data_IF_796086207708
#
_entry.id   IF_796086207708
#
_cell.length_a   1.000
_cell.length_b   1.000
_cell.length_c   1.000
_cell.angle_alpha   90.00
_cell.angle_beta   90.00
_cell.angle_gamma   90.00
#
_symmetry.space_group_name_H-M   'P 1'
#
loop_
_entity.id
_entity.type
_entity.pdbx_description
1 polymer ?
#
# COMPACT_ATOMS: atom_id res chain seq x y z
N UNK A 1 -9.96 14.99 -6.13
CA UNK A 1 -9.08 14.14 -5.62
C UNK A 1 -9.82 12.29 -5.94
N UNK A 2 -9.28 11.35 -6.23
CA UNK A 2 -10.55 10.30 -6.54
C UNK A 2 -9.98 9.35 -5.32
N UNK A 3 -10.11 9.26 -3.95
CA UNK A 3 -9.63 8.57 -2.85
C UNK A 3 -9.60 6.92 -3.51
N UNK A 4 -8.43 6.54 -3.21
CA UNK A 4 -7.80 5.18 -3.56
C UNK A 4 -7.86 4.16 -2.83
N UNK A 5 -7.82 3.15 -3.57
CA UNK A 5 -7.68 2.14 -2.02
C UNK A 5 -6.17 1.66 -1.78
N UNK A 6 -5.78 1.88 -0.69
CA UNK A 6 -4.31 2.29 -0.28
C UNK A 6 -4.24 1.36 1.22
N UNK A 7 -2.87 0.94 0.91
CA UNK A 7 -2.56 -0.08 1.87
C UNK A 7 -0.80 0.09 2.74
N UNK A 8 -1.30 -0.03 3.74
CA UNK A 8 -0.15 -0.30 4.59
C UNK A 8 0.83 -0.80 4.93
N UNK A 9 1.56 -1.58 4.80
CA UNK A 9 1.92 -3.14 5.15
C UNK A 9 3.44 -3.16 5.63
N UNK A 10 3.63 -3.43 6.78
CA UNK A 10 4.78 -3.41 8.00
C UNK A 10 6.05 -4.37 7.67
N UNK A 11 6.20 -3.98 6.35
CA UNK A 11 7.17 -4.30 5.60
C UNK A 11 8.42 -3.44 4.45
N UNK A 12 9.43 -3.31 4.74
CA UNK A 12 10.18 -2.18 3.75
C UNK A 12 10.12 -2.99 2.19
N UNK A 13 10.17 -1.94 1.84
CA UNK A 13 9.76 -2.38 -0.01
C UNK A 13 10.76 -3.56 -0.66
N UNK A 14 11.89 -3.45 0.05
CA UNK A 14 12.92 -4.55 -0.36
C UNK A 14 12.32 -5.87 -0.38
N UNK A 15 11.44 -6.01 0.81
CA UNK A 15 11.07 -7.25 0.74
C UNK A 15 9.52 -7.90 0.20
N UNK A 16 9.02 -6.30 -0.37
CA UNK A 16 7.84 -6.84 -1.48
C UNK A 16 8.59 -6.78 -2.65
N UNK A 17 9.31 -6.66 -3.31
CA UNK A 17 9.50 -6.69 -4.38
C UNK A 17 9.57 -8.23 -5.03
N UNK A 18 10.49 -9.46 -4.33
CA UNK A 18 9.62 -10.34 -4.82
C UNK A 18 8.52 -10.83 -5.24
N UNK A 19 7.98 -10.29 -4.38
CA UNK A 19 6.05 -10.68 -4.91
C UNK A 19 5.62 -10.18 -5.92
N UNK A 20 6.13 -9.00 -6.89
CA UNK A 20 6.37 -8.33 -7.57
C UNK A 20 5.86 -9.43 -8.99
N UNK A 21 5.57 -9.14 -10.15
CA UNK A 21 5.39 -9.82 -10.99
C UNK A 21 6.48 -9.51 -12.16
N UNK A 22 7.46 -10.03 -12.77
CA UNK A 22 8.88 -9.94 -13.19
C UNK A 22 8.88 -9.06 -14.06
N UNK A 23 8.11 -8.14 -14.58
CA UNK A 23 7.88 -7.19 -15.38
C UNK A 23 8.26 -5.98 -14.76
N UNK A 24 7.57 -5.86 -13.53
CA UNK A 24 7.39 -5.04 -12.65
C UNK A 24 8.54 -4.42 -11.49
N UNK A 25 9.51 -5.87 -11.71
CA UNK A 25 10.41 -5.42 -10.52
C UNK A 25 11.54 -5.12 -11.15
N UNK A 26 12.06 -3.62 -10.12
CA UNK A 26 12.91 -2.93 -10.51
C UNK A 26 14.82 -3.52 -10.31
N UNK A 27 15.43 -2.90 -11.48
CA UNK A 27 16.63 -3.46 -11.54
C UNK A 27 17.66 -2.45 -10.39
N UNK A 28 18.56 -3.16 -10.49
CA UNK A 28 19.50 -2.21 -8.89
C UNK A 28 19.39 -0.69 -9.63
N UNK A 29 19.78 -0.49 -10.66
CA UNK A 29 20.05 1.07 -10.82
C UNK A 29 18.21 1.96 -10.66
N UNK A 30 17.40 0.99 -10.93
CA UNK A 30 16.16 2.12 -10.61
C UNK A 30 15.51 1.90 -9.04
N UNK A 31 16.50 1.03 -8.65
CA UNK A 31 15.46 1.27 -7.25
C UNK A 31 16.45 2.43 -6.37
N UNK A 32 17.87 1.91 -7.07
CA UNK A 32 18.85 3.56 -6.19
C UNK A 32 18.23 4.64 -6.56
N UNK A 33 17.57 4.83 -8.04
CA UNK A 33 16.83 6.30 -8.28
C UNK A 33 15.60 6.51 -7.35
N UNK A 34 14.53 5.29 -7.67
CA UNK A 34 13.10 5.35 -6.26
C UNK A 34 13.76 5.84 -4.97
N UNK A 35 14.81 4.97 -4.64
CA UNK A 35 14.98 5.67 -3.24
C UNK A 35 15.66 6.84 -2.83
N UNK A 36 16.50 7.56 -3.83
CA UNK A 36 17.08 8.52 -3.81
C UNK A 36 15.78 10.12 -4.27
N UNK A 37 15.02 9.32 -4.93
CA UNK A 37 13.71 10.71 -5.12
C UNK A 37 12.69 10.36 -4.30
N UNK A 38 12.72 8.96 -3.87
CA UNK A 38 10.60 9.54 -2.68
C UNK A 38 10.13 8.84 -4.25
N UNK A 39 10.31 8.95 -5.61
CA UNK A 39 9.33 8.15 -6.84
C UNK A 39 8.57 7.41 -6.50
N UNK A 40 7.40 7.23 -6.80
CA UNK A 40 6.83 6.05 -6.60
C UNK A 40 6.70 5.06 -7.78
N UNK A 41 6.60 3.99 -7.58
CA UNK A 41 7.17 2.12 -8.11
C UNK A 41 5.65 1.79 -9.18
N UNK A 42 5.33 2.07 -10.43
CA UNK A 42 4.17 0.61 -10.84
C UNK A 42 4.63 -0.75 -10.89
N UNK A 43 3.41 -1.18 -9.93
CA UNK A 43 3.96 -2.49 -9.60
C UNK A 43 2.31 -3.31 -9.78
N UNK A 44 2.64 -5.01 -10.27
CA UNK A 44 1.73 -5.95 -10.30
C UNK A 44 1.93 -6.95 -9.64
N UNK A 45 1.30 -7.58 -8.78
CA UNK A 45 1.68 -8.81 -7.65
C UNK A 45 1.85 -10.18 -8.72
N UNK A 46 2.79 -10.72 -8.66
CA UNK A 46 2.39 -12.49 -9.10
C UNK A 46 1.08 -12.67 -9.14
N UNK A 47 0.97 -13.51 -10.12
CA UNK A 47 -0.90 -13.43 -10.44
C UNK A 47 -1.87 -13.14 -10.27
N UNK A 48 -1.49 -11.86 -10.11
CA UNK A 48 -3.15 -10.75 -10.32
C UNK A 48 -2.36 -10.04 -11.93
N UNK A 49 -3.71 -9.34 -11.76
CA UNK A 49 -4.24 -8.52 -12.82
C UNK A 49 -3.95 -7.12 -12.28
N UNK A 50 -3.75 -6.47 -11.31
CA UNK A 50 -4.22 -5.65 -10.65
C UNK A 50 -3.33 -4.60 -10.82
N UNK A 51 -2.60 -3.44 -11.20
CA UNK A 51 -1.90 -2.56 -11.57
C UNK A 51 -1.96 -1.63 -10.05
N UNK A 52 -1.33 -1.05 -9.22
CA UNK A 52 -0.77 -0.22 -8.61
C UNK A 52 0.45 0.20 -8.54
N UNK A 53 0.27 1.66 -7.53
CA UNK A 53 1.68 2.40 -7.08
C UNK A 53 2.26 2.13 -5.99
N UNK A 54 3.80 1.75 -5.44
CA UNK A 54 4.23 1.58 -4.49
C UNK A 54 5.18 2.25 -4.48
N UNK A 55 5.37 2.31 -3.18
CA UNK A 55 6.78 2.81 -2.05
C UNK A 55 7.33 2.23 -1.53
N UNK A 56 8.85 2.11 -2.18
CA UNK A 56 9.61 1.02 -2.52
C UNK A 56 11.10 1.36 -0.68
N UNK A 57 11.06 3.10 -0.45
CA UNK A 57 11.99 3.79 -0.05
C UNK A 57 12.19 3.70 1.53
N UNK A 58 11.04 3.54 1.97
CA UNK A 58 10.43 3.09 3.74
C UNK A 58 11.17 1.51 4.62
N UNK A 59 11.32 2.22 5.90
CA UNK A 59 11.16 1.04 6.43
C UNK A 59 9.41 0.09 6.67
N UNK A 60 8.42 0.73 6.17
CA UNK A 60 7.47 0.23 5.61
C UNK A 60 7.08 0.66 4.46
N UNK A 61 5.86 -0.19 3.42
CA UNK A 61 5.43 0.22 2.30
C UNK A 61 4.27 0.52 2.18
N UNK A 62 3.94 1.48 1.70
CA UNK A 62 2.82 1.82 0.98
C UNK A 62 2.23 1.85 -0.19
N UNK A 63 1.40 1.52 -1.04
CA UNK A 63 0.59 0.94 -1.71
C UNK A 63 -0.71 1.44 -2.10
N UNK A 64 -0.72 1.68 -3.34
CA UNK A 64 -1.97 2.52 -4.28
C UNK A 64 -2.87 1.68 -5.11
N UNK A 65 -3.83 0.99 -4.89
CA UNK A 65 -4.50 0.58 -5.74
C UNK A 65 -4.73 1.36 -7.22
N UNK A 66 -5.03 1.42 -8.43
CA UNK A 66 -5.89 2.30 -9.17
C UNK A 66 -7.27 2.67 -9.03
N UNK A 67 -7.50 1.78 -8.40
CA UNK A 67 -9.11 1.27 -7.60
C UNK A 67 -9.77 2.93 -6.91
N UNK A 68 -10.61 3.21 -7.01
CA UNK A 68 -11.09 4.02 -5.98
C UNK A 68 -11.97 3.29 -5.23
N UNK A 69 -11.86 3.84 -3.99
CA UNK A 69 -12.41 3.51 -2.63
C UNK A 69 -13.97 3.39 -2.91
N UNK A 70 -14.88 4.33 -3.30
CA UNK A 70 -16.00 4.67 -4.06
C UNK A 70 -16.70 3.59 -4.35
N UNK A 71 -15.79 3.11 -5.34
CA UNK A 71 -16.47 1.97 -6.51
C UNK A 71 -16.18 0.41 -5.35
N UNK A 72 -15.05 0.58 -4.64
CA UNK A 72 -15.22 -0.72 -3.67
C UNK A 72 -15.61 -0.94 -2.83
N UNK A 73 -16.55 -0.17 -2.47
CA UNK A 73 -17.99 0.15 -1.62
C UNK A 73 -19.12 -0.39 -2.26
N UNK A 74 -19.23 0.39 -3.46
CA UNK A 74 -20.73 0.46 -4.15
C UNK A 74 -20.92 -0.57 -5.08
N UNK A 75 -19.88 -1.25 -5.83
CA UNK A 75 -20.16 -2.12 -6.95
C UNK A 75 -19.25 -3.41 -6.79
N UNK A 76 -20.00 -4.44 -6.20
CA UNK A 76 -20.24 -5.82 -6.08
C UNK A 76 -18.78 -6.71 -6.42
N UNK A 77 -18.43 -6.28 -8.26
CA UNK A 77 -17.79 -6.52 -9.20
C UNK A 77 -16.47 -6.04 -8.81
N UNK A 78 -16.15 -4.84 -8.58
CA UNK A 78 -14.77 -4.07 -7.62
C UNK A 78 -14.80 -4.65 -6.55
N UNK A 79 -15.56 -4.70 -5.64
CA UNK A 79 -15.54 -5.28 -4.31
C UNK A 79 -14.42 -6.70 -4.19
N UNK A 80 -14.96 -7.67 -4.94
CA UNK A 80 -14.77 -9.15 -5.52
C UNK A 80 -13.26 -9.33 -6.40
N UNK A 81 -12.83 -8.37 -6.76
CA UNK A 81 -11.58 -7.90 -7.29
C UNK A 81 -10.49 -7.19 -6.55
N UNK A 82 -10.94 -6.51 -5.32
CA UNK A 82 -10.53 -5.84 -4.23
C UNK A 82 -9.63 -7.40 -3.69
N UNK A 83 -10.78 -7.41 -3.09
CA UNK A 83 -10.85 -8.97 -1.70
C UNK A 83 -9.95 -10.04 -2.65
N UNK A 84 -10.12 -10.68 -3.83
CA UNK A 84 -9.14 -11.29 -4.40
C UNK A 84 -7.41 -10.91 -4.27
N UNK A 85 -7.57 -9.68 -4.98
CA UNK A 85 -6.14 -9.17 -4.79
C UNK A 85 -5.51 -8.96 -3.44
N UNK A 86 -6.44 -8.80 -2.01
CA UNK A 86 -6.04 -8.83 -0.61
C UNK A 86 -5.53 -10.42 -0.33
N UNK A 87 -6.21 -11.17 -0.73
CA UNK A 87 -5.90 -12.91 -0.51
C UNK A 87 -4.64 -12.98 -1.23
N UNK A 88 -4.06 -12.71 -2.39
CA UNK A 88 -2.95 -13.00 -3.24
C UNK A 88 -1.74 -12.16 -2.22
N UNK A 89 -1.97 -10.79 -2.36
CA UNK A 89 -1.06 -10.28 -0.98
C UNK A 89 -0.88 -10.55 0.23
N UNK A 90 -1.70 -11.21 1.09
CA UNK A 90 -1.83 -11.63 1.74
C UNK A 90 -0.91 -13.40 2.22
N UNK A 91 -1.14 -13.57 1.01
CA UNK A 91 -0.98 -15.42 0.74
C UNK A 91 0.60 -14.90 0.26
N UNK A 92 1.12 -13.99 -0.48
CA UNK A 92 2.58 -13.52 -0.79
C UNK A 92 3.44 -13.07 0.46
N UNK A 93 2.79 -12.46 1.31
CA UNK A 93 3.58 -11.83 2.32
C UNK A 93 2.66 -12.13 4.01
N UNK A 94 3.84 -12.65 4.46
CA UNK A 94 4.03 -12.67 6.02
C UNK A 94 4.45 -11.73 6.76
N UNK A 95 2.95 -10.76 6.37
CA UNK A 95 3.14 -9.41 6.80
C UNK A 95 1.60 -8.75 7.91
N UNK A 96 2.18 -7.86 8.49
CA UNK A 96 0.97 -7.42 9.09
C UNK A 96 0.50 -5.86 8.04
N UNK A 97 -0.76 -6.44 7.44
CA UNK A 97 -1.45 -5.38 6.51
C UNK A 97 -2.74 -4.51 6.66
N UNK A 98 -2.98 -3.19 6.14
CA UNK A 98 -3.62 -2.52 6.80
C UNK A 98 -4.31 -2.13 5.52
N UNK A 99 -5.69 -2.44 5.60
CA UNK A 99 -6.20 -1.30 4.08
C UNK A 99 -7.13 -0.35 4.47
N UNK A 100 -6.18 1.03 3.76
CA UNK A 100 -7.10 2.17 4.03
C UNK A 100 -7.75 2.59 2.97
N UNK A 101 -8.68 3.58 3.17
CA UNK A 101 -9.54 4.90 2.19
C UNK A 101 -8.18 5.76 2.32
N UNK A 102 -7.79 6.48 1.02
CA UNK A 102 -6.45 7.40 0.89
C UNK A 102 -7.16 8.78 1.77
N UNK A 103 -8.39 8.99 1.81
CA UNK A 103 -8.16 10.25 2.88
C UNK A 103 -7.82 9.79 4.05
N UNK A 104 -8.00 9.08 4.94
CA UNK A 104 -7.32 8.50 5.97
C UNK A 104 -5.55 8.38 6.20
N UNK A 105 -5.31 7.76 4.68
CA UNK A 105 -3.86 8.06 4.81
C UNK A 105 -3.23 9.46 4.31
N UNK A 106 -4.38 10.55 3.84
CA UNK A 106 -3.40 12.00 3.48
C UNK A 106 -4.18 12.58 4.78
N UNK A 107 -4.85 12.31 5.28
CA UNK A 107 -4.19 13.23 6.44
C UNK A 107 -3.32 12.62 7.96
N UNK A 108 -3.23 11.28 7.66
CA UNK A 108 -1.93 10.88 8.43
C UNK A 108 -0.50 11.26 8.04
N UNK A 109 -0.72 11.86 6.69
CA UNK A 109 0.81 12.63 6.02
C UNK A 109 0.76 14.54 6.70
N UNK A 110 -0.67 14.25 6.63
CA UNK A 110 -0.76 16.18 7.31
C UNK A 110 -0.70 16.05 8.51
N UNK A 111 -0.68 15.43 9.40
CA UNK A 111 0.02 14.95 11.00
C UNK A 111 1.26 14.52 11.13
N UNK A 112 1.78 13.90 10.25
CA UNK A 112 3.35 13.35 10.51
C UNK A 112 4.22 13.54 9.10
N UNK A 113 4.04 14.25 8.16
CA UNK A 113 4.64 14.56 6.85
C UNK A 113 4.53 13.48 6.33
N UNK A 114 5.35 14.00 4.44
CA UNK A 114 4.94 12.85 3.54
C UNK A 114 5.62 11.68 3.55
N UNK A 115 6.78 11.87 4.20
CA UNK A 115 7.66 10.50 4.37
C UNK A 115 7.53 9.94 5.75
N UNK A 116 6.32 9.72 6.30
CA UNK A 116 6.02 9.26 7.64
C UNK A 116 6.33 7.60 7.30
N UNK A 117 6.61 7.01 6.27
CA UNK A 117 6.76 5.47 6.30
C UNK A 117 7.90 5.27 5.97
N UNK A 118 8.95 6.14 6.11
CA UNK A 118 10.86 5.76 6.48
C UNK A 118 11.52 5.93 7.71
N UNK A 119 10.12 6.60 8.87
CA UNK A 119 10.30 6.47 10.48
C UNK A 119 10.34 5.28 11.15
N UNK A 120 11.79 5.21 11.71
CA UNK A 120 11.66 3.65 12.76
C UNK A 120 10.67 3.94 13.53
N UNK A 121 9.39 2.53 13.43
CA UNK A 121 7.96 2.59 13.88
C UNK A 121 7.10 3.31 13.94
N UNK A 122 7.31 3.72 12.42
CA UNK A 122 5.96 4.06 11.72
C UNK A 122 4.80 3.46 11.79
N UNK A 123 5.31 2.38 11.55
CA UNK A 123 3.44 1.35 11.46
C UNK A 123 3.40 1.39 12.78
N UNK A 124 3.68 0.74 14.30
CA UNK A 124 3.23 1.12 15.46
C UNK A 124 2.66 2.77 16.01
N UNK A 125 2.62 3.38 14.93
CA UNK A 125 2.52 5.30 14.93
C UNK A 125 1.41 4.91 14.60
N UNK A 126 1.31 4.48 13.11
CA UNK A 126 0.04 3.94 12.29
C UNK A 126 -1.05 3.63 12.98
N UNK A 127 -0.65 2.41 13.26
CA UNK A 127 -1.71 1.59 13.91
C UNK A 127 -2.18 2.05 14.76
N UNK A 128 -2.13 2.87 16.03
CA UNK A 128 -2.51 3.51 17.30
C UNK A 128 -3.11 4.42 16.77
N UNK A 129 -3.21 5.17 15.99
CA UNK A 129 -3.90 6.18 15.39
C UNK A 129 -4.66 5.79 14.39
N UNK A 130 -5.08 4.96 13.53
CA UNK A 130 -5.78 4.10 12.86
C UNK A 130 -6.84 4.22 13.69
N UNK A 131 -6.57 2.70 14.72
CA UNK A 131 -7.83 2.31 15.56
C UNK A 131 -8.61 3.33 16.57
N UNK A 132 -8.59 4.50 16.39
CA UNK A 132 -9.16 5.67 16.67
C UNK A 132 -9.62 6.24 15.77
N UNK A 133 -10.02 5.69 14.10
CA UNK A 133 -10.64 5.86 13.58
C UNK A 133 -11.98 5.32 13.26
N UNK A 134 -12.88 5.85 12.45
CA UNK A 134 -14.04 5.35 12.04
C UNK A 134 -13.58 3.79 11.01
N UNK A 135 -14.20 2.73 11.84
CA UNK A 135 -13.83 1.15 11.26
C UNK A 135 -14.07 1.19 9.46
N UNK A 136 -15.26 1.88 8.92
CA UNK A 136 -15.40 2.08 7.80
C UNK A 136 -14.48 1.91 6.64
N UNK A 137 -13.71 3.19 6.80
CA UNK A 137 -12.37 3.22 6.59
C UNK A 137 -10.96 3.11 6.31
N UNK A 138 -11.29 1.48 6.98
CA UNK A 138 -10.02 0.52 7.46
C UNK A 138 -10.56 -0.66 7.60
N UNK A 139 -9.17 -1.55 7.45
CA UNK A 139 -9.29 -2.84 7.04
C UNK A 139 -8.04 -3.02 7.66
N UNK A 140 -7.98 -4.34 9.03
CA UNK A 140 -6.68 -5.02 9.36
C UNK A 140 -7.04 -6.73 8.05
N UNK A 141 -5.97 -6.81 7.72
CA UNK A 141 -5.98 -8.26 6.95
C UNK A 141 -4.74 -9.14 7.53
#
# INVERSE_FOLDING_TARGET
>A
MSNLVSYVIDLPGRDVIPSLAPSYQPNEAALKEVTRTGSLWDGRLIESSVDFSIELSGEITVVWLTTRYSNFISDPVVHDFVINWENILSGLLEARIVRVDEFLLNQWESERGDFWFREKGAFAAFIEWVIQKPSESWSLL
#
